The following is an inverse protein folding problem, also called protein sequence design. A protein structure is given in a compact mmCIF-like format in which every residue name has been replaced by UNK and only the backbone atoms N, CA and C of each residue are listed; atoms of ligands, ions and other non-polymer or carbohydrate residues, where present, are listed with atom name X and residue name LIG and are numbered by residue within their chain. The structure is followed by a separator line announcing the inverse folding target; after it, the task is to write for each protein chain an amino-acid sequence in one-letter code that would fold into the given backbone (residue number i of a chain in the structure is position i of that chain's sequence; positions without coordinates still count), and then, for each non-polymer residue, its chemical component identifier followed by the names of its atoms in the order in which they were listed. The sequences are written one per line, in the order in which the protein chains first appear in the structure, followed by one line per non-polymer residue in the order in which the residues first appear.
data_IF_703417505842
#
_entry.id   IF_703417505842
#
_cell.length_a   1.000
_cell.length_b   1.000
_cell.length_c   1.000
_cell.angle_alpha   90.00
_cell.angle_beta   90.00
_cell.angle_gamma   90.00
#
_symmetry.space_group_name_H-M   'P 1'
#
loop_
_entity.id
_entity.type
_entity.pdbx_description
1 polymer ?
#
# COMPACT_ATOMS: atom_id res chain seq x y z
N UNK A 1 16.28 -19.93 -13.65
CA UNK A 1 15.32 -21.26 -12.99
C UNK A 1 16.00 -22.29 -13.47
N UNK A 2 17.63 -22.29 -12.46
CA UNK A 2 18.50 -23.26 -12.30
C UNK A 2 18.78 -23.93 -10.54
N UNK A 3 18.55 -23.01 -10.41
CA UNK A 3 18.62 -23.11 -8.63
C UNK A 3 17.58 -23.53 -7.61
N UNK A 4 16.48 -23.50 -8.23
CA UNK A 4 15.08 -23.98 -7.43
C UNK A 4 15.07 -25.25 -8.18
N UNK A 5 15.82 -26.02 -8.93
CA UNK A 5 14.94 -27.12 -9.81
C UNK A 5 16.21 -28.35 -9.46
N UNK A 6 17.88 -27.73 -9.20
CA UNK A 6 19.14 -28.49 -9.54
C UNK A 6 19.67 -28.28 -8.08
N UNK A 7 19.38 -27.54 -6.53
CA UNK A 7 19.98 -27.33 -5.61
C UNK A 7 19.23 -27.47 -4.25
N UNK A 8 18.01 -28.10 -4.08
CA UNK A 8 17.07 -28.22 -3.09
C UNK A 8 16.85 -29.55 -3.49
N UNK A 9 16.56 -30.47 -2.10
CA UNK A 9 16.27 -31.98 -2.19
C UNK A 9 14.90 -31.76 -2.41
N UNK A 10 14.23 -30.50 -2.57
CA UNK A 10 12.80 -30.70 -3.01
C UNK A 10 12.54 -29.68 -4.10
N UNK A 11 12.42 -29.20 -4.94
CA UNK A 11 11.46 -27.98 -5.25
C UNK A 11 10.93 -26.79 -4.82
N UNK A 12 11.38 -25.33 -4.78
CA UNK A 12 10.64 -24.73 -4.00
C UNK A 12 10.64 -23.69 -4.46
N UNK A 13 9.04 -22.82 -3.99
CA UNK A 13 8.26 -21.83 -4.84
C UNK A 13 9.31 -20.45 -5.15
N UNK A 14 10.53 -20.21 -5.13
CA UNK A 14 11.50 -19.00 -5.21
C UNK A 14 10.87 -18.16 -6.43
N UNK A 15 10.46 -18.68 -7.40
CA UNK A 15 9.57 -17.60 -8.37
C UNK A 15 8.67 -16.75 -7.98
N UNK A 16 7.94 -17.69 -7.29
CA UNK A 16 6.33 -16.88 -6.83
C UNK A 16 6.97 -16.06 -5.41
N UNK A 17 8.01 -16.52 -4.47
CA UNK A 17 8.36 -14.86 -3.77
C UNK A 17 9.21 -14.12 -4.33
N UNK A 18 9.37 -13.78 -5.22
CA UNK A 18 10.37 -12.41 -6.09
C UNK A 18 9.52 -11.82 -6.49
N UNK A 19 9.65 -10.61 -6.43
CA UNK A 19 8.87 -8.96 -6.93
C UNK A 19 9.62 -8.74 -8.15
N UNK A 20 8.94 -9.11 -9.43
CA UNK A 20 9.22 -8.97 -10.76
C UNK A 20 9.15 -7.28 -11.45
N UNK A 21 9.20 -7.10 -12.43
CA UNK A 21 8.38 -6.39 -13.29
C UNK A 21 7.82 -6.63 -13.95
N UNK A 22 6.42 -5.60 -14.42
CA UNK A 22 5.39 -5.99 -15.11
C UNK A 22 5.11 -4.54 -16.20
N UNK A 23 5.31 -4.99 -17.53
CA UNK A 23 4.32 -3.86 -18.17
C UNK A 23 2.71 -3.21 -17.84
N UNK A 24 2.21 -3.95 -16.78
CA UNK A 24 1.24 -3.21 -16.22
C UNK A 24 1.28 -1.69 -15.69
N UNK A 25 0.44 -0.91 -15.74
CA UNK A 25 0.19 0.34 -15.16
C UNK A 25 -0.66 0.84 -14.32
N UNK A 26 -0.64 1.94 -13.27
CA UNK A 26 -1.57 2.24 -12.28
C UNK A 26 -1.30 3.68 -13.27
N UNK A 27 -2.46 4.07 -13.41
CA UNK A 27 -2.88 5.85 -13.60
C UNK A 27 -2.66 6.86 -12.88
N UNK A 28 -1.91 7.98 -13.33
CA UNK A 28 -2.10 8.08 -14.18
C UNK A 28 -0.50 7.46 -15.40
N UNK A 29 0.44 7.10 -14.81
CA UNK A 29 1.41 6.10 -15.64
C UNK A 29 2.96 6.05 -14.43
N UNK A 30 2.31 5.31 -13.58
CA UNK A 30 2.80 4.73 -12.49
C UNK A 30 3.23 3.23 -12.77
N UNK A 31 4.47 2.91 -13.50
CA UNK A 31 4.90 1.37 -13.23
C UNK A 31 4.50 0.44 -12.49
N UNK A 32 4.09 -0.62 -12.64
CA UNK A 32 3.82 -1.64 -11.35
C UNK A 32 5.03 -2.95 -11.41
N UNK A 33 5.20 -3.46 -10.21
CA UNK A 33 5.61 -4.75 -9.99
C UNK A 33 4.75 -5.70 -9.38
N UNK A 34 5.10 -7.14 -9.38
CA UNK A 34 4.90 -8.42 -9.65
C UNK A 34 4.84 -9.17 -8.86
N UNK A 35 4.30 -9.85 -7.76
CA UNK A 35 4.94 -11.51 -6.95
C UNK A 35 3.51 -12.31 -7.19
N UNK A 36 4.00 -13.26 -7.64
CA UNK A 36 3.12 -14.49 -8.12
C UNK A 36 2.08 -13.97 -8.89
N UNK A 37 0.92 -13.81 -8.31
CA UNK A 37 -0.72 -12.88 -8.96
C UNK A 37 -0.68 -11.48 -8.45
N UNK A 38 -0.09 -10.79 -7.77
CA UNK A 38 -0.37 -10.18 -6.82
C UNK A 38 0.27 -8.46 -7.71
N UNK A 39 -0.27 -7.48 -8.07
CA UNK A 39 0.21 -6.29 -8.84
C UNK A 39 0.40 -5.18 -7.70
N UNK A 40 1.34 -4.60 -7.66
CA UNK A 40 1.84 -3.75 -7.00
C UNK A 40 2.68 -2.68 -7.64
N UNK A 41 1.38 -1.48 -7.14
CA UNK A 41 1.95 0.32 -7.89
C UNK A 41 3.48 0.43 -7.60
N UNK A 42 4.40 0.48 -8.11
CA UNK A 42 5.99 1.22 -8.27
C UNK A 42 6.08 2.27 -7.12
N UNK A 43 5.26 2.84 -7.15
CA UNK A 43 5.18 4.08 -6.03
C UNK A 43 5.02 3.98 -4.49
N UNK A 44 4.45 2.71 -4.23
CA UNK A 44 4.36 2.10 -3.13
C UNK A 44 5.39 1.17 -2.26
N UNK A 45 6.65 0.98 -3.79
CA UNK A 45 7.70 0.13 -3.13
C UNK A 45 8.56 0.66 -2.30
N UNK A 46 8.66 0.48 -1.28
CA UNK A 46 10.04 1.15 -0.36
C UNK A 46 10.98 1.05 -1.12
N UNK A 47 11.74 2.40 -0.55
CA UNK A 47 13.12 2.27 -1.28
C UNK A 47 14.31 2.52 -0.20
N UNK A 48 14.06 3.17 0.70
CA UNK A 48 14.55 2.79 1.78
C UNK A 48 14.70 1.78 2.94
N UNK A 49 14.94 1.35 4.00
CA UNK A 49 14.80 0.46 4.96
C UNK A 49 13.87 -0.37 5.10
N UNK A 50 13.65 -1.31 5.05
CA UNK A 50 12.57 -1.82 4.95
C UNK A 50 12.16 -2.31 6.76
N UNK A 51 10.98 -2.01 6.83
CA UNK A 51 10.15 -1.94 8.49
C UNK A 51 9.82 -3.31 8.68
N UNK A 52 10.02 -3.39 9.99
CA UNK A 52 9.81 -4.62 10.31
C UNK A 52 8.45 -5.17 11.51
N UNK A 53 8.08 -5.94 11.86
CA UNK A 53 7.26 -5.88 12.86
C UNK A 53 8.55 -7.28 13.83
N UNK A 54 8.76 -6.97 15.32
CA UNK A 54 9.59 -7.74 16.14
C UNK A 54 8.91 -8.89 16.24
N UNK A 55 7.66 -9.05 16.50
CA UNK A 55 6.79 -10.14 17.27
C UNK A 55 7.08 -11.49 15.66
N UNK A 56 6.36 -11.24 14.50
CA UNK A 56 6.67 -11.35 13.38
C UNK A 56 8.18 -12.41 13.46
N UNK A 57 9.26 -11.37 13.72
CA UNK A 57 10.34 -12.23 13.66
C UNK A 57 10.93 -13.04 14.53
N UNK A 58 10.36 -12.35 16.01
CA UNK A 58 10.35 -13.71 16.96
C UNK A 58 10.02 -15.19 17.37
N UNK A 59 8.73 -15.17 16.74
CA UNK A 59 7.75 -16.15 16.41
C UNK A 59 8.02 -16.52 15.87
N UNK A 60 8.30 -16.55 14.09
CA UNK A 60 8.00 -17.49 12.79
C UNK A 60 9.13 -17.50 12.25
N UNK A 61 9.88 -16.69 12.90
CA UNK A 61 11.67 -16.48 11.68
C UNK A 61 11.48 -16.32 10.76
N UNK A 62 10.49 -15.37 9.90
CA UNK A 62 10.55 -14.96 8.70
C UNK A 62 9.88 -13.31 8.50
N UNK A 63 10.36 -13.14 7.54
CA UNK A 63 9.83 -11.75 6.88
C UNK A 63 8.85 -11.35 5.88
N UNK A 64 7.86 -10.97 5.85
CA UNK A 64 6.49 -10.64 5.05
C UNK A 64 7.10 -9.94 3.97
N UNK A 65 6.73 -10.28 2.61
CA UNK A 65 6.52 -9.24 1.98
C UNK A 65 5.88 -8.06 1.66
N UNK A 66 4.99 -8.24 2.82
CA UNK A 66 4.29 -6.79 2.99
C UNK A 66 4.40 -5.96 3.16
N UNK A 67 5.78 -5.57 4.12
CA UNK A 67 6.60 -4.89 4.82
C UNK A 67 7.07 -4.28 4.08
N UNK A 68 8.05 -4.29 1.96
CA UNK A 68 8.16 -4.08 1.28
C UNK A 68 7.41 -2.81 1.08
N UNK A 69 5.81 -2.64 0.98
CA UNK A 69 5.53 -1.40 0.27
C UNK A 69 4.42 -0.90 1.64
N UNK A 70 4.90 0.48 1.11
CA UNK A 70 3.68 1.38 1.75
C UNK A 70 2.52 1.65 1.73
N UNK A 71 1.70 1.95 2.69
CA UNK A 71 0.35 1.54 2.75
C UNK A 71 0.15 0.85 4.13
N UNK A 72 1.02 -0.57 4.13
CA UNK A 72 1.07 -1.87 4.93
C UNK A 72 1.70 -1.09 6.11
N UNK A 73 1.28 -0.21 6.96
CA UNK A 73 2.71 0.22 8.52
C UNK A 73 1.80 -0.59 9.64
N UNK A 74 1.25 -1.80 9.39
CA UNK A 74 0.81 -2.19 10.74
C UNK A 74 0.65 -3.81 10.67
N UNK A 75 1.41 -4.51 11.27
CA UNK A 75 1.67 -5.67 11.26
C UNK A 75 -0.14 -6.47 11.25
N UNK A 76 -0.96 -6.80 10.58
CA UNK A 76 -2.33 -7.24 10.58
C UNK A 76 -2.67 -8.49 11.52
N UNK A 77 -1.33 -9.47 11.80
CA UNK A 77 -0.87 -10.28 12.96
C UNK A 77 -1.21 -9.95 13.89
N UNK A 78 -0.19 -9.17 14.34
CA UNK A 78 -0.18 -8.89 15.93
C UNK A 78 -0.29 -7.28 16.58
N UNK A 79 -1.12 -6.76 15.78
CA UNK A 79 -1.74 -5.03 15.92
C UNK A 79 -0.63 -4.06 16.42
N UNK A 80 0.26 -4.10 15.66
CA UNK A 80 1.39 -3.27 15.94
C UNK A 80 1.83 -2.44 14.89
N UNK A 81 2.60 -1.25 15.43
CA UNK A 81 2.95 -0.49 13.93
C UNK A 81 4.51 -1.78 13.67
N UNK A 82 4.80 -1.08 12.18
CA UNK A 82 6.09 -1.99 11.56
C UNK A 82 7.26 -0.47 12.31
N UNK A 83 8.12 -1.63 12.19
CA UNK A 83 9.81 -0.67 13.18
C UNK A 83 10.67 -0.41 12.08
N UNK A 84 11.54 0.43 11.77
CA UNK A 84 12.71 1.04 11.27
C UNK A 84 13.97 0.69 11.78
N UNK A 85 13.84 1.08 13.24
CA UNK A 85 14.90 1.61 14.42
C UNK A 85 14.95 1.12 15.24
N UNK A 86 15.91 0.28 16.15
CA UNK A 86 15.76 -0.18 17.31
C UNK A 86 15.76 0.98 18.18
N UNK A 87 15.24 0.50 19.58
CA UNK A 87 15.32 1.57 20.95
C UNK A 87 16.64 2.55 20.81
N UNK A 88 17.50 1.98 20.52
CA UNK A 88 18.99 3.07 20.73
C UNK A 88 19.30 3.75 19.21
N UNK A 89 18.08 3.99 19.13
CA UNK A 89 18.19 4.88 17.96
C UNK A 89 18.60 4.52 16.50
N UNK A 90 19.61 3.00 16.14
CA UNK A 90 20.45 2.63 15.14
C UNK A 90 19.06 2.23 14.12
N UNK A 91 19.02 2.29 13.09
CA UNK A 91 18.44 1.56 11.75
C UNK A 91 18.00 0.10 11.99
N UNK A 92 16.96 -0.47 11.47
CA UNK A 92 16.96 -2.12 11.89
C UNK A 92 16.40 -2.29 10.38
N UNK A 93 16.90 -2.95 9.57
CA UNK A 93 16.80 -3.89 8.78
C UNK A 93 16.63 -5.39 8.31
N UNK A 94 15.94 -5.87 8.27
CA UNK A 94 16.31 -7.00 8.41
C UNK A 94 17.24 -8.07 7.23
N UNK A 95 16.67 -7.32 6.31
CA UNK A 95 17.86 -7.85 4.93
C UNK A 95 19.29 -7.63 5.25
N UNK A 96 19.88 -6.44 6.03
CA UNK A 96 21.25 -6.61 6.54
C UNK A 96 21.30 -7.16 8.35
N UNK A 97 20.96 -7.18 8.79
CA UNK A 97 20.39 -7.64 10.22
C UNK A 97 20.52 -8.75 10.25
N UNK A 98 19.74 -9.55 9.15
CA UNK A 98 19.38 -10.84 9.56
C UNK A 98 17.80 -10.70 10.29
N UNK A 99 17.26 -11.84 10.19
CA UNK A 99 16.14 -13.02 10.63
C UNK A 99 15.98 -13.11 12.47
N UNK A 100 16.86 -12.91 12.87
CA UNK A 100 17.17 -12.99 14.20
C UNK A 100 16.33 -12.20 15.61
N UNK A 101 15.89 -10.47 14.92
CA UNK A 101 15.40 -9.33 15.63
C UNK A 101 16.52 -9.10 16.41
N UNK A 102 17.92 -8.92 16.49
CA UNK A 102 18.55 -8.20 17.14
C UNK A 102 19.12 -7.30 16.87
N UNK A 103 19.64 -5.95 16.83
CA UNK A 103 19.62 -4.88 16.94
C UNK A 103 21.74 -5.22 17.04
N UNK A 104 22.40 -4.31 15.40
CA UNK A 104 23.21 -4.73 15.22
C UNK A 104 24.53 -3.93 16.36
N UNK A 105 23.92 -2.75 16.84
CA UNK A 105 24.49 -1.76 17.06
C UNK A 105 24.48 -2.13 19.05
N UNK A 106 23.08 -2.71 19.72
CA UNK A 106 23.10 -2.01 21.19
C UNK A 106 22.87 -3.71 21.23
N UNK A 107 22.63 -5.08 20.39
CA UNK A 107 22.42 -6.01 20.53
C UNK A 107 21.26 -6.51 21.49
N UNK A 108 20.58 -5.75 21.47
CA UNK A 108 19.16 -5.82 22.19
C UNK A 108 18.00 -6.34 21.19
N UNK A 109 17.37 -7.36 21.32
CA UNK A 109 15.81 -7.32 20.74
C UNK A 109 15.23 -6.35 20.24
N UNK A 110 14.77 -5.92 19.48
CA UNK A 110 13.92 -4.90 18.47
C UNK A 110 12.60 -5.29 19.57
N UNK A 111 12.02 -4.05 19.71
CA UNK A 111 10.91 -4.42 20.75
C UNK A 111 9.81 -2.65 20.59
N UNK A 112 8.54 -3.30 20.28
CA UNK A 112 7.94 -2.06 20.05
C UNK A 112 7.20 -1.30 21.23
N UNK A 113 7.55 -0.16 21.32
CA UNK A 113 7.01 0.72 22.14
C UNK A 113 5.60 0.17 23.19
N UNK A 114 4.97 -0.37 24.30
CA UNK A 114 3.52 -0.48 24.68
C UNK A 114 2.74 0.55 24.25
N UNK A 115 2.13 0.17 23.50
CA UNK A 115 0.83 0.93 22.66
C UNK A 115 0.38 2.24 23.37
N UNK A 116 0.64 3.28 23.11
CA UNK A 116 -0.23 4.13 22.40
C UNK A 116 -0.92 4.41 21.21
N UNK A 117 -2.47 3.71 21.61
CA UNK A 117 -3.35 4.03 20.88
C UNK A 117 -3.21 3.59 19.07
N UNK A 118 -2.63 2.23 19.28
CA UNK A 118 -2.63 2.21 17.57
C UNK A 118 -3.94 2.81 16.64
N UNK A 119 -4.00 3.56 15.86
CA UNK A 119 -5.23 4.42 15.18
C UNK A 119 -6.15 2.94 14.46
N UNK A 120 -7.28 3.20 14.59
CA UNK A 120 -8.13 1.51 14.33
C UNK A 120 -8.19 1.76 12.68
N UNK A 121 -7.92 3.05 12.07
CA UNK A 121 -7.87 2.90 10.43
C UNK A 121 -6.55 2.05 9.96
N UNK A 122 -5.38 2.42 10.65
CA UNK A 122 -4.40 2.09 10.17
C UNK A 122 -4.14 0.46 10.07
N UNK A 123 -4.42 -0.01 10.82
CA UNK A 123 -4.79 -1.27 11.58
C UNK A 123 -5.80 -2.41 10.98
N UNK A 124 -7.17 -1.34 10.58
CA UNK A 124 -7.49 -1.97 9.44
C UNK A 124 -7.53 -2.33 7.92
N UNK A 125 -6.51 -1.06 7.54
CA UNK A 125 -6.14 -0.85 6.08
C UNK A 125 -5.32 -1.83 6.09
N UNK A 126 -4.21 -2.03 7.02
CA UNK A 126 -2.89 -3.01 7.03
C UNK A 126 -3.55 -4.16 6.98
N UNK A 127 -4.51 -4.84 7.70
CA UNK A 127 -5.04 -6.15 7.48
C UNK A 127 -6.17 -6.57 6.12
N UNK A 128 -6.79 -5.65 5.31
CA UNK A 128 -7.32 -5.57 4.49
C UNK A 128 -6.33 -5.62 3.54
N UNK A 129 -4.89 -4.93 2.98
CA UNK A 129 -4.04 -5.34 2.28
C UNK A 129 -3.67 -6.90 2.46
N UNK A 130 -3.44 -7.10 3.64
CA UNK A 130 -3.02 -8.63 3.81
C UNK A 130 -4.08 -9.43 3.31
N UNK A 131 -5.06 -9.20 3.05
CA UNK A 131 -6.24 -9.63 2.01
C UNK A 131 -7.45 -10.67 3.08
N UNK A 132 -7.14 -9.62 4.57
CA UNK A 132 -8.40 -10.39 4.91
C UNK A 132 -9.60 -9.11 4.66
N UNK A 133 -10.64 -9.60 4.61
CA UNK A 133 -12.21 -9.24 4.49
C UNK A 133 -12.26 -7.64 5.47
N UNK A 134 -12.96 -6.66 5.05
CA UNK A 134 -13.12 -5.91 6.16
C UNK A 134 -14.59 -4.93 5.70
N UNK A 135 -15.49 -4.62 7.07
CA UNK A 135 -16.39 -4.37 6.93
C UNK A 135 -16.54 -2.55 5.74
N UNK A 136 -15.68 -2.14 6.75
CA UNK A 136 -15.46 -0.37 6.03
C UNK A 136 -14.66 -0.50 4.73
N UNK A 137 -14.19 -1.24 3.89
CA UNK A 137 -13.37 -1.20 2.65
C UNK A 137 -13.73 -2.32 1.64
N UNK A 138 -13.87 -1.65 0.47
CA UNK A 138 -14.11 -2.43 -0.58
C UNK A 138 -13.54 -3.93 -1.05
N UNK A 139 -14.75 -4.94 -0.97
CA UNK A 139 -14.12 -6.47 -1.30
C UNK A 139 -13.73 -6.41 -2.93
N UNK A 140 -12.49 -5.79 -3.05
CA UNK A 140 -11.94 -5.60 -4.30
C UNK A 140 -10.17 -7.08 -4.10
N UNK A 141 -10.23 -7.36 -5.26
CA UNK A 141 -9.23 -8.49 -5.52
C UNK A 141 -7.38 -7.72 -4.90
N UNK A 142 -6.68 -8.06 -4.37
CA UNK A 142 -5.55 -7.61 -3.80
C UNK A 142 -4.80 -6.61 -4.36
N UNK A 143 -4.91 -6.86 -6.09
CA UNK A 143 -3.90 -5.70 -6.90
C UNK A 143 -4.96 -4.61 -6.91
N UNK A 144 -5.98 -4.77 -6.80
CA UNK A 144 -6.82 -3.23 -6.28
C UNK A 144 -7.12 -2.48 -5.83
N UNK A 145 -6.93 -4.14 -4.34
CA UNK A 145 -5.97 -2.86 -2.97
C UNK A 145 -5.34 -1.73 -3.05
N UNK A 146 -4.00 -2.39 -3.56
CA UNK A 146 -2.61 -1.53 -3.93
C UNK A 146 -3.24 -0.32 -4.67
N UNK A 147 -4.03 -0.53 -5.95
CA UNK A 147 -4.61 0.21 -6.89
C UNK A 147 -5.31 1.62 -6.20
N UNK A 148 -5.73 1.36 -5.11
CA UNK A 148 -6.78 2.47 -4.66
C UNK A 148 -5.94 3.26 -2.91
N UNK A 149 -4.94 2.32 -2.96
CA UNK A 149 -3.79 3.23 -2.10
C UNK A 149 -2.76 4.42 -2.60
N UNK A 150 -2.62 3.89 -3.92
CA UNK A 150 -1.64 4.73 -4.75
C UNK A 150 -2.68 5.31 -5.75
N UNK A 151 -4.08 5.37 -5.63
CA UNK A 151 -5.36 6.13 -5.87
C UNK A 151 -5.15 7.32 -5.19
N UNK A 152 -5.24 7.40 -3.77
CA UNK A 152 -5.90 7.80 -2.90
C UNK A 152 -4.68 9.02 -2.50
N UNK A 153 -3.12 8.39 -2.47
CA UNK A 153 -2.18 9.50 -2.65
C UNK A 153 -2.19 10.32 -3.45
N UNK A 154 -2.22 9.66 -4.54
CA UNK A 154 -2.37 10.83 -5.71
C UNK A 154 -3.12 11.81 -6.40
N UNK A 155 -4.80 11.52 -5.29
CA UNK A 155 -5.60 12.30 -4.92
C UNK A 155 -5.73 13.44 -4.30
N UNK A 156 -5.44 13.04 -2.73
CA UNK A 156 -5.02 13.91 -2.07
C UNK A 156 -4.20 14.84 -2.06
N UNK A 157 -3.06 14.57 -3.09
CA UNK A 157 -1.70 15.38 -3.64
C UNK A 157 -0.91 15.10 -2.03
N UNK A 158 -1.15 14.16 -1.81
CA UNK A 158 -0.53 14.17 0.31
C UNK A 158 -0.01 12.77 0.32
N UNK A 159 0.91 12.49 1.24
CA UNK A 159 1.27 11.09 1.79
C UNK A 159 -0.12 10.48 2.25
N UNK A 160 0.06 8.98 2.00
CA UNK A 160 -1.67 8.14 2.51
C UNK A 160 -1.58 8.52 3.91
N UNK A 161 -2.88 8.65 4.18
CA UNK A 161 -3.30 8.84 5.46
C UNK A 161 -4.53 8.25 5.55
N UNK A 162 -4.30 7.20 6.87
CA UNK A 162 -5.22 5.96 6.73
C UNK A 162 -6.51 6.27 6.85
N UNK A 163 -6.66 7.39 7.85
CA UNK A 163 -7.95 7.93 9.07
C UNK A 163 -8.85 8.56 7.51
N UNK A 164 -8.57 9.55 6.13
CA UNK A 164 -9.22 10.58 5.54
C UNK A 164 -9.93 8.72 4.54
N UNK A 165 -8.72 7.79 4.22
CA UNK A 165 -9.00 7.05 3.14
C UNK A 165 -9.86 5.81 4.14
N UNK A 166 -10.13 5.23 5.14
CA UNK A 166 -11.07 4.94 5.67
C UNK A 166 -12.36 5.77 5.59
N UNK A 167 -12.75 7.09 6.34
CA UNK A 167 -13.93 7.55 6.25
C UNK A 167 -14.16 8.15 4.77
N UNK A 168 -13.52 7.97 3.75
CA UNK A 168 -13.83 7.96 2.64
C UNK A 168 -14.34 6.99 1.85
N UNK A 169 -14.03 5.79 2.72
CA UNK A 169 -14.53 4.16 1.79
C UNK A 169 -15.74 4.47 2.99
N UNK A 170 -16.01 4.91 4.41
CA UNK A 170 -16.77 4.37 5.07
C UNK A 170 -18.47 5.34 4.45
N UNK A 171 -17.59 5.96 3.89
CA UNK A 171 -19.47 6.96 3.34
C UNK A 171 -19.49 6.57 1.39
N UNK A 172 -19.05 5.42 1.04
CA UNK A 172 -18.87 5.25 -0.66
C UNK A 172 -20.67 5.13 -0.74
N UNK A 173 -21.36 4.77 -1.77
CA UNK A 173 -20.75 5.98 -2.77
C UNK A 173 -20.60 7.36 -2.68
N UNK A 174 -21.37 7.76 -1.82
CA UNK A 174 -21.93 9.19 -1.66
C UNK A 174 -20.36 9.81 -1.48
N UNK A 175 -19.44 9.58 -0.72
CA UNK A 175 -18.54 10.33 -0.57
C UNK A 175 -17.73 10.85 -1.96
N UNK A 176 -17.10 9.72 -3.16
CA UNK A 176 -16.95 9.94 -4.56
C UNK A 176 -17.71 10.65 -5.06
N UNK A 177 -19.19 10.59 -4.82
CA UNK A 177 -20.24 11.60 -5.57
C UNK A 177 -19.93 12.90 -5.97
N UNK A 178 -19.87 13.22 -4.05
CA UNK A 178 -19.57 14.98 -4.09
C UNK A 178 -18.33 15.26 -4.03
N UNK A 179 -16.83 13.85 -4.69
CA UNK A 179 -16.06 14.79 -5.18
C UNK A 179 -15.89 14.93 -6.57
N UNK A 180 -16.86 14.00 -7.20
CA UNK A 180 -17.03 14.70 -8.35
C UNK A 180 -17.72 15.86 -8.61
N UNK A 181 -18.93 15.98 -7.90
CA UNK A 181 -19.51 17.01 -8.10
C UNK A 181 -18.97 18.06 -7.69
N UNK A 182 -18.16 18.62 -6.43
CA UNK A 182 -17.12 19.36 -6.37
C UNK A 182 -15.76 20.10 -7.13
N UNK A 183 -15.72 18.58 -7.78
CA UNK A 183 -14.70 19.19 -9.27
C UNK A 183 -15.11 19.80 -10.46
N UNK A 184 -16.26 19.23 -10.34
CA UNK A 184 -16.87 19.90 -11.67
C UNK A 184 -17.81 21.41 -11.78
N UNK A 185 -18.06 21.39 -10.60
CA UNK A 185 -18.68 23.00 -9.70
C UNK A 185 -17.40 23.79 -9.82
N UNK A 186 -16.30 23.14 -8.89
CA UNK A 186 -14.80 24.10 -8.92
C UNK A 186 -14.15 24.13 -10.35
N UNK A 187 -14.32 23.87 -11.07
CA UNK A 187 -13.50 23.58 -12.54
C UNK A 187 -14.47 24.44 -13.50
N UNK A 188 -15.65 24.71 -13.49
CA UNK A 188 -17.04 25.30 -13.89
C UNK A 188 -16.80 26.59 -13.73
N UNK A 189 -16.64 27.21 -12.40
CA UNK A 189 -16.28 28.73 -12.05
C UNK A 189 -15.23 29.35 -12.28
N UNK A 190 -14.06 27.95 -12.73
CA UNK A 190 -12.96 28.36 -13.11
C UNK A 190 -12.95 28.45 -14.13
N UNK A 191 -13.62 28.22 -15.09
CA UNK A 191 -13.35 27.78 -16.81
C UNK A 191 -13.13 29.65 -17.90
N UNK A 192 -12.28 29.54 -18.15
CA UNK A 192 -11.65 30.10 -18.87
C UNK A 192 -12.37 31.13 -20.04
N UNK A 193 -12.48 29.04 -21.01
CA UNK A 193 -12.87 29.36 -21.79
C UNK A 193 -14.47 28.88 -21.86
N UNK A 194 -14.92 29.04 -23.03
CA UNK A 194 -16.43 29.24 -23.48
C UNK A 194 -16.77 27.99 -23.26
N UNK A 195 -18.07 27.96 -22.69
CA UNK A 195 -18.99 26.32 -22.23
C UNK A 195 -18.70 25.22 -23.30
N UNK A 196 -18.66 25.37 -24.86
CA UNK A 196 -18.35 24.70 -26.09
C UNK A 196 -17.19 24.26 -26.23
N UNK A 197 -16.23 25.06 -25.96
CA UNK A 197 -14.79 24.44 -25.97
C UNK A 197 -14.35 23.82 -24.38
N UNK A 198 -15.57 23.58 -23.84
CA UNK A 198 -15.02 22.60 -22.51
C UNK A 198 -14.07 20.95 -22.68
N UNK A 199 -13.09 20.93 -22.22
CA UNK A 199 -12.87 19.04 -22.58
C UNK A 199 -13.40 18.64 -21.43
N UNK A 200 -13.22 17.30 -21.26
CA UNK A 200 -13.24 16.48 -20.12
C UNK A 200 -12.41 16.35 -19.48
N UNK A 201 -10.99 16.45 -19.59
CA UNK A 201 -9.78 17.14 -19.09
C UNK A 201 -9.90 18.35 -18.34
N UNK A 202 -10.42 19.13 -19.19
CA UNK A 202 -10.72 20.52 -18.02
C UNK A 202 -11.46 20.68 -17.17
N UNK A 203 -13.10 19.53 -17.21
CA UNK A 203 -13.57 19.67 -16.16
C UNK A 203 -13.08 18.25 -14.68
N UNK A 204 -12.59 17.33 -15.61
CA UNK A 204 -12.72 15.92 -14.63
C UNK A 204 -11.38 15.10 -15.08
N UNK A 205 -10.25 15.96 -15.49
CA UNK A 205 -9.69 15.63 -15.67
C UNK A 205 -8.20 14.98 -14.69
N UNK A 206 -7.99 15.65 -13.36
CA UNK A 206 -7.42 14.86 -12.61
C UNK A 206 -7.97 13.72 -11.95
N UNK A 207 -9.84 13.69 -11.73
CA UNK A 207 -10.29 12.59 -11.45
C UNK A 207 -10.39 11.45 -12.22
N UNK A 208 -10.42 11.75 -13.45
CA UNK A 208 -10.98 10.99 -14.70
C UNK A 208 -9.28 9.91 -14.60
N UNK A 209 -8.58 10.74 -14.89
CA UNK A 209 -7.39 10.17 -15.88
C UNK A 209 -6.42 9.17 -14.82
N UNK A 210 -6.78 9.29 -13.22
CA UNK A 210 -6.27 8.89 -12.36
C UNK A 210 -6.79 7.69 -11.79
N UNK A 211 -8.06 7.39 -11.95
CA UNK A 211 -9.26 6.90 -11.82
C UNK A 211 -8.96 5.01 -12.96
N UNK A 212 -8.14 5.61 -13.90
CA UNK A 212 -8.47 4.69 -15.27
C UNK A 212 -7.92 2.80 -15.00
N UNK A 213 -7.51 2.41 -14.05
CA UNK A 213 -6.97 1.18 -13.52
C UNK A 213 -7.69 1.19 -12.07
N UNK A 214 -8.02 1.40 -11.38
CA UNK A 214 -8.18 1.29 -9.93
C UNK A 214 -9.69 1.52 -9.70
N UNK A 215 -10.47 2.26 -10.22
CA UNK A 215 -11.47 2.38 -9.17
C UNK A 215 -12.98 1.81 -10.33
N UNK A 216 -12.82 1.48 -11.91
CA UNK A 216 -13.87 1.35 -12.26
C UNK A 216 -14.42 -0.22 -12.20
N UNK A 217 -13.26 -1.34 -11.57
CA UNK A 217 -13.74 -2.39 -10.42
C UNK A 217 -14.93 -2.48 -9.80
N UNK A 218 -15.17 -0.98 -8.95
CA UNK A 218 -15.59 -0.73 -7.87
C UNK A 218 -16.91 -0.44 -8.29
N UNK A 219 -17.47 0.10 -9.11
CA UNK A 219 -18.67 0.35 -10.00
C UNK A 219 -19.36 -0.19 -10.65
N UNK A 220 -18.66 -1.55 -10.68
CA UNK A 220 -19.35 -2.35 -11.86
C UNK A 220 -19.51 -3.55 -10.42
#
# INVERSE_FOLDING_TARGET
MKLAQLTFNEPTELLGLAINRTNLKHSPSTSAVIRSSEVFPRSLLRTKSIPCCPLCLQQNGYASYLWHFEGYDHCHIHDVPLLNSCRCGAEYDYQVSGLSGMCGDCKKTISTKSSENSHKAISTVSSWLAGNESKDLPDVPKSYRWGLIHWWVHISKNEFDHVSFSQFFSNWPSSFHSMIDNEIEFNLEHAIVGKKELRVKDLLGRIFFSSIYSLFTILS
#
